data_IF_940464667952
#
_entry.id   IF_940464667952
#
_cell.length_a   1.000
_cell.length_b   1.000
_cell.length_c   1.000
_cell.angle_alpha   90.00
_cell.angle_beta   90.00
_cell.angle_gamma   90.00
#
_symmetry.space_group_name_H-M   'P 1'
#
loop_
_entity.id
_entity.type
_entity.pdbx_description
1 polymer ?
#
# COMPACT_ATOMS: atom_id res chain seq x y z
N UNK A 1 -13.55 -24.49 -2.10
CA UNK A 1 -13.66 -23.57 -1.27
C UNK A 1 -13.81 -22.39 -1.70
N UNK A 2 -14.58 -21.49 -1.34
CA UNK A 2 -14.62 -19.72 -2.09
C UNK A 2 -15.03 -18.91 -0.77
N UNK A 3 -13.91 -18.41 -0.53
CA UNK A 3 -14.42 -16.81 0.68
C UNK A 3 -14.03 -15.63 0.39
N UNK A 4 -14.22 -14.43 0.95
CA UNK A 4 -14.43 -13.45 0.84
C UNK A 4 -12.73 -12.52 0.83
N UNK A 5 -12.17 -11.72 0.04
CA UNK A 5 -11.26 -11.64 0.43
C UNK A 5 -10.26 -11.30 1.99
N UNK A 6 -9.27 -11.00 2.53
CA UNK A 6 -9.13 -10.63 3.38
C UNK A 6 -8.85 -8.92 3.29
N UNK A 7 -8.84 -8.83 4.68
CA UNK A 7 -9.12 -6.87 5.25
C UNK A 7 -8.10 -7.09 6.42
N UNK A 8 -7.34 -5.99 6.04
CA UNK A 8 -6.38 -5.49 7.20
C UNK A 8 -6.43 -4.47 7.51
N UNK A 9 -6.74 -3.98 8.50
CA UNK A 9 -7.08 -2.70 9.10
C UNK A 9 -6.16 -1.71 9.13
N UNK A 10 -4.34 -2.18 9.80
CA UNK A 10 -3.46 -1.52 9.59
C UNK A 10 -1.98 -1.79 8.90
N UNK A 11 -1.76 -0.73 8.18
CA UNK A 11 -1.00 -1.15 7.05
C UNK A 11 0.22 0.06 6.63
N UNK A 12 0.76 -0.40 6.34
CA UNK A 12 1.49 1.04 5.79
C UNK A 12 2.52 0.67 4.66
N UNK A 13 1.79 1.24 3.59
CA UNK A 13 2.56 0.63 2.09
C UNK A 13 3.40 1.37 2.34
N UNK A 14 3.95 2.74 2.30
CA UNK A 14 5.05 3.94 1.92
C UNK A 14 6.10 3.48 2.72
N UNK A 15 6.12 2.56 3.92
CA UNK A 15 7.04 2.04 4.85
C UNK A 15 8.19 1.40 4.84
N UNK A 16 8.99 1.78 3.74
CA UNK A 16 9.99 0.95 3.23
C UNK A 16 11.38 0.94 3.73
N UNK A 17 11.67 1.72 5.12
CA UNK A 17 12.56 1.54 5.58
C UNK A 17 12.11 0.78 7.28
N UNK A 18 12.78 -0.67 7.14
CA UNK A 18 12.92 -0.90 9.36
C UNK A 18 12.80 0.37 10.06
N UNK A 19 13.89 1.56 9.88
CA UNK A 19 14.35 2.42 10.93
C UNK A 19 13.28 4.09 10.09
N UNK A 20 12.63 4.58 11.13
CA UNK A 20 11.95 5.65 10.69
C UNK A 20 12.47 6.63 10.71
N UNK A 21 13.42 6.68 11.07
CA UNK A 21 14.69 7.99 10.78
C UNK A 21 15.35 8.06 9.11
N UNK A 22 15.70 7.05 8.37
CA UNK A 22 15.77 6.52 7.12
C UNK A 22 14.79 6.82 6.67
N UNK A 23 13.22 7.26 6.53
CA UNK A 23 12.73 6.90 5.46
C UNK A 23 12.40 8.60 5.20
N UNK A 24 13.01 9.65 5.65
CA UNK A 24 13.22 10.87 5.51
C UNK A 24 14.46 11.05 4.17
N UNK A 25 15.17 10.05 4.05
CA UNK A 25 16.09 10.28 3.42
C UNK A 25 15.54 9.49 2.29
N UNK A 26 14.85 8.73 1.97
CA UNK A 26 14.16 7.46 0.53
C UNK A 26 13.34 8.34 -0.33
N UNK A 27 14.40 8.56 -1.76
CA UNK A 27 13.26 9.41 -2.64
C UNK A 27 11.94 9.31 -2.62
N UNK A 28 10.69 9.77 -2.99
CA UNK A 28 10.12 9.70 -3.02
C UNK A 28 9.21 8.54 -4.30
N UNK A 29 10.25 9.03 -5.27
CA UNK A 29 10.03 7.93 -6.51
C UNK A 29 10.40 6.32 -6.43
N UNK A 30 11.71 6.31 -5.13
CA UNK A 30 11.65 5.04 -4.78
C UNK A 30 10.85 4.52 -3.75
N UNK A 31 10.52 5.22 -3.08
CA UNK A 31 8.98 4.85 -2.46
C UNK A 31 8.11 3.85 -2.65
N UNK A 32 7.52 4.87 -4.05
CA UNK A 32 6.55 4.85 -4.58
C UNK A 32 6.95 3.68 -5.38
N UNK A 33 8.08 3.33 -5.94
CA UNK A 33 8.40 2.24 -6.57
C UNK A 33 8.25 0.80 -5.59
N UNK A 34 8.62 0.95 -4.52
CA UNK A 34 8.57 -0.08 -3.55
C UNK A 34 7.75 -0.55 -3.16
N UNK A 35 6.20 0.24 -2.92
CA UNK A 35 4.95 0.31 -2.22
C UNK A 35 3.65 -0.20 -3.71
N UNK A 36 4.46 -0.19 -4.79
CA UNK A 36 4.09 -1.12 -5.88
C UNK A 36 3.62 -2.15 -6.10
N UNK A 37 5.43 -2.68 -5.39
CA UNK A 37 5.21 -4.29 -5.12
C UNK A 37 4.43 -4.59 -4.25
N UNK A 38 5.09 -3.95 -3.32
CA UNK A 38 4.18 -4.10 -1.92
C UNK A 38 2.45 -4.50 -2.06
N UNK A 39 2.13 -3.43 -2.51
CA UNK A 39 0.47 -3.45 -2.74
C UNK A 39 0.38 -4.76 -4.06
N UNK A 40 1.04 -5.17 -4.87
CA UNK A 40 0.41 -6.27 -5.76
C UNK A 40 0.66 -7.82 -4.46
N UNK A 41 1.83 -7.23 -3.95
CA UNK A 41 1.98 -9.03 -3.17
C UNK A 41 1.01 -8.69 -1.89
N UNK A 42 0.28 -7.73 -1.44
CA UNK A 42 -0.52 -8.01 -0.46
C UNK A 42 -1.84 -8.49 -1.02
N UNK A 43 -2.11 -8.30 -2.24
CA UNK A 43 -3.32 -8.40 -3.75
C UNK A 43 -3.04 -9.90 -3.50
N UNK A 44 -1.60 -10.69 -4.06
CA UNK A 44 -1.52 -11.95 -4.48
C UNK A 44 -1.37 -13.08 -3.27
N UNK A 45 -1.55 -12.27 -1.99
CA UNK A 45 -1.63 -13.01 -0.92
C UNK A 45 -3.48 -12.77 -0.25
N UNK A 46 -4.25 -12.57 -0.98
CA UNK A 46 -5.34 -12.94 -0.93
C UNK A 46 -6.43 -11.61 -0.11
N UNK A 47 -5.30 -10.19 0.48
CA UNK A 47 -5.95 -9.13 1.02
C UNK A 47 -6.52 -7.72 -0.20
N UNK A 48 -7.58 -8.11 0.12
CA UNK A 48 -8.01 -7.66 -1.40
C UNK A 48 -8.85 -6.11 -0.70
N UNK A 49 -8.73 -5.84 0.62
CA UNK A 49 -9.32 -4.45 1.33
C UNK A 49 -7.89 -4.17 1.96
N UNK A 50 -7.59 -2.65 2.30
CA UNK A 50 -6.85 -2.15 3.28
C UNK A 50 -7.02 -1.42 3.62
N UNK A 51 -6.71 -0.46 4.88
CA UNK A 51 -6.64 0.63 5.49
C UNK A 51 -4.81 0.62 6.01
N UNK A 52 -4.53 2.05 4.95
CA UNK A 52 -3.17 2.53 5.55
C UNK A 52 -3.35 3.72 6.90
N UNK A 53 -2.61 3.42 7.79
CA UNK A 53 -2.95 3.87 8.27
C UNK A 53 -1.84 5.27 8.97
N UNK A 54 -1.11 5.47 7.91
CA UNK A 54 -0.58 6.58 7.34
C UNK A 54 1.11 6.01 6.45
N UNK A 55 1.37 6.93 5.93
CA UNK A 55 2.27 7.28 4.53
C UNK A 55 1.49 7.29 3.14
N UNK A 56 0.85 6.53 3.30
CA UNK A 56 -0.30 6.23 1.51
C UNK A 56 -0.95 7.73 1.49
N UNK A 57 -0.79 8.36 0.48
CA UNK A 57 -1.63 9.47 -0.32
C UNK A 57 -2.41 9.26 -1.21
N UNK A 58 -3.26 10.60 -1.54
CA UNK A 58 -4.14 10.22 -2.90
C UNK A 58 -3.82 9.79 -3.77
N UNK A 59 -2.52 10.19 -3.89
CA UNK A 59 -1.77 9.26 -5.64
C UNK A 59 -1.29 7.87 -5.97
N UNK A 60 -1.28 7.32 -4.82
CA UNK A 60 -1.31 6.18 -4.44
C UNK A 60 -2.34 5.40 -4.28
N UNK A 61 -3.45 6.09 -3.78
CA UNK A 61 -4.71 5.70 -3.80
C UNK A 61 -5.39 5.01 -5.35
N UNK A 62 -5.66 6.62 -6.01
CA UNK A 62 -5.85 7.02 -7.11
C UNK A 62 -4.95 6.05 -8.16
N UNK A 63 -4.02 5.62 -7.95
CA UNK A 63 -2.99 4.71 -8.97
C UNK A 63 -3.97 3.49 -9.58
N UNK A 64 -3.94 3.13 -7.75
CA UNK A 64 -4.88 1.41 -7.70
C UNK A 64 -6.05 1.48 -8.51
N UNK A 65 -6.93 2.75 -7.58
CA UNK A 65 -8.73 2.56 -8.41
C UNK A 65 -8.57 2.89 -9.84
N UNK A 66 -7.68 3.76 -10.22
CA UNK A 66 -7.61 3.85 -11.54
C UNK A 66 -7.10 2.53 -12.50
N UNK A 67 -6.68 1.74 -12.07
CA UNK A 67 -6.00 0.84 -12.45
C UNK A 67 -4.84 0.82 -13.36
N UNK A 68 -4.08 1.76 -12.85
CA UNK A 68 -2.52 1.79 -13.05
C UNK A 68 -1.76 0.81 -12.59
N UNK A 69 -1.56 0.60 -11.29
CA UNK A 69 -1.13 -0.29 -10.15
C UNK A 69 -1.80 -1.80 -9.88
N UNK A 70 -1.57 -2.72 -9.96
CA UNK A 70 -2.23 -4.08 -9.04
C UNK A 70 -2.28 -3.38 -7.54
N UNK A 71 -3.57 -3.81 -6.67
CA UNK A 71 -3.18 -3.47 -5.47
C UNK A 71 -4.55 -3.60 -4.65
N UNK A 72 -5.24 -3.47 -3.18
CA UNK A 72 -6.28 -4.07 -3.25
C UNK A 72 -6.65 -2.60 -2.51
N UNK A 73 -8.02 -2.74 -2.57
CA UNK A 73 -9.21 -1.04 -2.23
C UNK A 73 -8.06 -0.68 -0.80
N UNK A 74 -7.83 0.44 -1.36
CA UNK A 74 -7.01 1.41 0.03
C UNK A 74 -8.32 2.40 0.60
N UNK A 75 -8.21 2.54 1.53
CA UNK A 75 -8.80 3.19 2.69
C UNK A 75 -7.40 4.21 3.35
N UNK A 76 -7.33 5.33 3.05
CA UNK A 76 -5.97 5.92 3.68
C UNK A 76 -6.84 7.27 4.84
N UNK A 77 -5.61 7.14 5.39
CA UNK A 77 -5.62 8.51 6.33
C UNK A 77 -4.90 9.81 6.50
N UNK A 78 -6.00 10.61 5.97
CA UNK A 78 -5.50 11.84 5.72
C UNK A 78 -4.72 12.66 6.58
#
# INVERSE_FOLDING_TARGET
>A
TVMPGLIDCHVHTHHSEVYINRMEAVPLTLMMARSTGRLKRMLDRGFTTVRDAGGADWGTKTAVESGLIPGPRMFISC
#
